data_IF_578647858601
#
_entry.id   IF_578647858601
#
_cell.length_a   1.000
_cell.length_b   1.000
_cell.length_c   1.000
_cell.angle_alpha   90.00
_cell.angle_beta   90.00
_cell.angle_gamma   90.00
#
_symmetry.space_group_name_H-M   'P 1'
#
loop_
_entity.id
_entity.type
_entity.pdbx_description
1 polymer ?
#
# COMPACT_ATOMS: atom_id res chain seq x y z
N UNK A 1 17.76 -21.32 7.66
CA UNK A 1 16.61 -22.28 6.82
C UNK A 1 16.05 -21.34 6.41
N UNK A 2 16.14 -21.22 4.45
CA UNK A 2 15.05 -20.36 3.77
C UNK A 2 13.51 -20.48 4.07
N UNK A 3 13.05 -18.98 4.41
CA UNK A 3 11.82 -18.90 4.24
C UNK A 3 11.52 -18.82 3.04
N UNK A 4 10.76 -20.11 2.51
CA UNK A 4 10.30 -20.49 0.92
C UNK A 4 9.30 -19.61 0.83
N UNK A 5 9.14 -18.47 0.58
CA UNK A 5 7.89 -17.42 0.30
C UNK A 5 7.64 -17.46 -1.44
N UNK A 6 7.74 -18.70 -1.62
CA UNK A 6 7.16 -19.07 -3.23
C UNK A 6 5.94 -19.81 -3.23
N UNK A 7 5.30 -20.65 -1.97
CA UNK A 7 3.88 -21.03 -1.58
C UNK A 7 3.12 -20.32 -0.70
N UNK A 8 3.12 -19.12 -0.99
CA UNK A 8 2.56 -18.03 0.19
C UNK A 8 1.52 -18.38 0.71
N UNK A 9 1.07 -18.43 2.07
CA UNK A 9 -0.02 -18.93 2.72
C UNK A 9 -1.59 -18.87 2.17
N UNK A 10 -1.98 -17.56 1.20
CA UNK A 10 -2.78 -17.03 1.01
C UNK A 10 -3.22 -17.23 -0.82
N UNK A 11 -2.31 -17.79 -1.52
CA UNK A 11 -2.56 -18.48 -2.79
C UNK A 11 -4.07 -19.67 -3.11
N UNK A 12 -4.54 -20.07 -1.84
CA UNK A 12 -5.63 -21.33 -2.14
C UNK A 12 -7.06 -20.53 -1.48
N UNK A 13 -7.84 -20.12 -2.17
CA UNK A 13 -9.20 -19.47 -1.69
C UNK A 13 -9.52 -20.21 -0.50
N UNK A 14 -9.73 -21.27 -0.42
CA UNK A 14 -9.94 -22.01 0.87
C UNK A 14 -9.31 -21.97 1.79
N UNK A 15 -8.06 -21.79 2.16
CA UNK A 15 -7.32 -21.68 2.92
C UNK A 15 -7.67 -20.32 3.71
N UNK A 16 -7.64 -18.89 2.97
CA UNK A 16 -7.80 -17.86 3.01
C UNK A 16 -9.41 -17.75 3.66
N UNK A 17 -10.62 -18.57 2.74
CA UNK A 17 -11.80 -18.35 3.92
C UNK A 17 -11.87 -18.97 5.11
N UNK A 18 -10.71 -20.05 5.06
CA UNK A 18 -10.86 -20.57 6.54
C UNK A 18 -10.20 -20.01 7.65
N UNK A 19 -9.07 -19.49 7.23
CA UNK A 19 -7.81 -18.57 8.14
C UNK A 19 -8.84 -17.38 8.52
N UNK A 20 -10.01 -16.63 7.40
CA UNK A 20 -10.14 -15.25 7.82
C UNK A 20 -12.08 -15.43 8.26
N UNK A 21 -11.91 -16.97 8.72
CA UNK A 21 -12.97 -17.05 9.65
C UNK A 21 -14.70 -16.73 8.52
N UNK A 22 -14.52 -16.62 6.68
CA UNK A 22 -15.06 -16.26 6.02
C UNK A 22 -16.21 -17.90 5.38
N UNK A 23 -15.78 -18.91 6.00
CA UNK A 23 -16.75 -19.95 5.36
C UNK A 23 -18.20 -19.81 5.27
N UNK A 24 -18.83 -19.03 6.40
CA UNK A 24 -19.76 -18.76 6.59
C UNK A 24 -20.58 -18.04 5.63
N UNK A 25 -21.69 -19.01 4.95
CA UNK A 25 -22.39 -18.15 3.67
C UNK A 25 -22.81 -16.86 3.56
N UNK A 26 -22.51 -16.33 2.11
CA UNK A 26 -22.60 -15.12 1.83
C UNK A 26 -23.57 -14.67 0.57
N UNK A 27 -24.69 -14.43 0.02
CA UNK A 27 -25.07 -14.14 -0.98
C UNK A 27 -24.52 -13.23 -1.46
N UNK A 28 -24.10 -13.95 -3.10
CA UNK A 28 -22.61 -13.26 -4.12
C UNK A 28 -23.70 -11.95 -4.77
N UNK A 29 -23.72 -10.80 -4.25
CA UNK A 29 -24.22 -9.84 -4.55
C UNK A 29 -23.37 -9.18 -5.73
N UNK A 30 -22.48 -10.11 -6.65
CA UNK A 30 -21.79 -9.27 -8.10
C UNK A 30 -21.21 -10.11 -8.71
N UNK A 31 -21.00 -9.91 -9.92
CA UNK A 31 -20.42 -10.53 -11.68
C UNK A 31 -19.07 -10.14 -11.14
N UNK A 32 -18.38 -9.72 -10.25
CA UNK A 32 -16.88 -9.55 -10.46
C UNK A 32 -16.13 -9.66 -9.01
N UNK A 33 -14.62 -10.47 -9.58
CA UNK A 33 -13.79 -10.93 -9.32
C UNK A 33 -13.48 -10.89 -7.74
N UNK A 34 -13.38 -9.29 -7.23
CA UNK A 34 -13.28 -9.03 -5.83
C UNK A 34 -14.14 -7.89 -5.41
N UNK A 35 -14.03 -7.82 -4.04
CA UNK A 35 -14.85 -6.94 -3.31
C UNK A 35 -14.05 -5.16 -3.43
N UNK A 36 -15.53 -4.22 -3.35
CA UNK A 36 -15.26 -3.46 -2.86
C UNK A 36 -14.67 -2.89 -1.51
N UNK A 37 -14.56 -1.62 -1.14
CA UNK A 37 -14.10 -1.58 0.32
C UNK A 37 -15.53 -0.38 1.21
N UNK A 38 -16.37 -0.58 2.12
CA UNK A 38 -17.52 -0.20 2.82
C UNK A 38 -16.88 1.14 2.89
N UNK A 39 -17.11 2.87 2.51
CA UNK A 39 -17.22 4.09 2.43
C UNK A 39 -17.71 3.94 3.96
N UNK A 40 -16.81 4.46 5.45
CA UNK A 40 -17.34 4.43 6.89
C UNK A 40 -17.29 5.92 7.16
N UNK A 41 -17.80 6.85 6.51
CA UNK A 41 -17.50 8.57 6.58
C UNK A 41 -16.74 9.08 6.17
N UNK A 42 -15.57 9.84 5.99
CA UNK A 42 -14.77 10.68 5.30
C UNK A 42 -13.40 9.04 5.27
N UNK A 43 -13.34 8.37 4.92
CA UNK A 43 -12.34 7.62 4.93
C UNK A 43 -12.10 6.80 3.29
N UNK A 44 -12.97 8.06 2.34
CA UNK A 44 -12.87 7.43 0.87
C UNK A 44 -11.64 7.49 0.50
N UNK A 45 -10.50 8.16 1.03
CA UNK A 45 -8.69 8.48 0.80
C UNK A 45 -8.36 7.15 0.98
N UNK A 46 -8.49 6.93 2.04
CA UNK A 46 -8.12 5.40 2.16
C UNK A 46 -8.61 4.35 1.60
N UNK A 47 -9.71 4.28 1.12
CA UNK A 47 -10.24 3.04 0.43
C UNK A 47 -9.33 3.07 -0.70
N UNK A 48 -9.28 4.33 -1.62
CA UNK A 48 -8.74 4.70 -2.72
C UNK A 48 -7.11 4.28 -2.81
N UNK A 49 -6.69 4.25 -2.07
CA UNK A 49 -5.61 4.28 -1.53
C UNK A 49 -5.02 3.00 -1.19
N UNK A 50 -5.85 2.13 -0.55
CA UNK A 50 -5.75 0.54 -0.70
C UNK A 50 -6.30 -0.16 -1.58
N UNK A 51 -7.36 0.51 -2.52
CA UNK A 51 -7.57 -0.16 -3.52
C UNK A 51 -6.39 -0.33 -4.79
N UNK A 52 -5.69 1.30 -4.79
CA UNK A 52 -4.58 0.64 -5.44
C UNK A 52 -3.62 -0.03 -5.92
N UNK A 53 -2.99 0.17 -3.97
CA UNK A 53 -2.23 -0.82 -3.76
C UNK A 53 -2.30 -2.42 -3.74
N UNK A 54 -3.79 -2.55 -3.39
CA UNK A 54 -4.19 -4.10 -3.71
C UNK A 54 -4.30 -4.62 -4.97
N UNK A 55 -4.28 -3.68 -5.69
CA UNK A 55 -4.46 -4.12 -7.12
C UNK A 55 -3.23 -3.79 -7.98
N UNK A 56 -1.91 -3.66 -7.18
CA UNK A 56 -0.36 -3.79 -7.46
C UNK A 56 -0.08 -5.08 -7.02
N UNK A 57 -0.07 -6.05 -7.82
CA UNK A 57 0.17 -7.58 -7.16
C UNK A 57 1.09 -7.90 -6.66
N UNK A 58 2.51 -7.76 -7.11
CA UNK A 58 3.83 -7.87 -6.45
C UNK A 58 3.61 -7.35 -4.98
N UNK A 59 3.35 -5.98 -4.69
CA UNK A 59 2.81 -5.68 -3.71
C UNK A 59 1.91 -6.52 -2.16
N UNK A 60 0.74 -6.42 -3.16
CA UNK A 60 -0.05 -7.67 -2.10
C UNK A 60 0.48 -8.70 -1.98
N UNK A 61 1.42 -9.20 -3.02
CA UNK A 61 1.84 -10.81 -2.78
C UNK A 61 2.54 -10.58 -1.62
N UNK A 62 3.55 -9.69 -1.65
CA UNK A 62 4.25 -9.43 -0.30
C UNK A 62 3.97 -9.04 0.79
N UNK A 63 2.65 -8.19 1.16
CA UNK A 63 1.88 -7.89 2.37
C UNK A 63 1.17 -9.19 2.66
N UNK A 64 0.72 -9.97 1.96
CA UNK A 64 -0.01 -11.06 2.64
C UNK A 64 1.25 -12.02 3.21
N UNK A 65 2.42 -12.08 2.63
CA UNK A 65 3.17 -13.39 2.77
C UNK A 65 4.46 -12.72 4.30
N UNK A 66 4.07 -11.47 4.65
CA UNK A 66 4.75 -10.63 5.45
C UNK A 66 4.85 -11.42 7.09
N UNK A 67 5.38 -11.70 7.83
CA UNK A 67 5.30 -12.66 8.93
C UNK A 67 4.15 -12.05 10.40
N UNK A 68 3.42 -12.35 10.39
CA UNK A 68 2.04 -11.64 11.43
C UNK A 68 2.45 -11.80 13.04
N UNK A 69 3.59 -12.91 12.87
CA UNK A 69 4.07 -13.53 14.48
C UNK A 69 5.50 -13.21 14.97
N UNK A 70 5.41 -12.85 15.77
CA UNK A 70 6.96 -12.88 16.06
C UNK A 70 7.85 -14.60 16.14
N UNK A 71 9.26 -14.41 15.59
CA UNK A 71 9.55 -15.85 15.91
C UNK A 71 9.48 -16.94 16.65
N UNK A 72 9.41 -16.29 18.21
CA UNK A 72 9.98 -17.01 19.32
C UNK A 72 8.76 -16.51 20.43
N UNK A 73 8.09 -16.25 20.03
CA UNK A 73 6.95 -16.55 21.33
C UNK A 73 6.86 -16.19 22.44
N UNK A 74 7.59 -14.83 22.83
CA UNK A 74 8.15 -15.10 23.72
C UNK A 74 7.77 -13.09 24.38
N UNK A 75 6.36 -12.80 23.20
CA UNK A 75 5.98 -11.59 23.77
C UNK A 75 4.59 -11.81 24.50
N UNK A 76 4.06 -11.57 25.54
CA UNK A 76 3.08 -11.97 26.13
C UNK A 76 2.35 -10.65 26.11
N UNK A 77 2.20 -9.46 25.45
CA UNK A 77 1.54 -8.35 25.13
C UNK A 77 1.01 -8.41 24.14
N UNK A 78 -0.13 -7.28 23.91
CA UNK A 78 -0.57 -6.96 22.38
C UNK A 78 0.40 -6.30 21.78
N UNK A 79 0.90 -6.63 20.84
CA UNK A 79 1.79 -5.85 19.81
C UNK A 79 0.90 -5.23 18.06
N UNK A 80 0.66 -3.71 19.03
CA UNK A 80 -0.32 -3.19 17.76
C UNK A 80 0.20 -3.57 16.17
N UNK A 81 1.49 -3.58 16.08
CA UNK A 81 2.21 -3.74 14.86
C UNK A 81 1.96 -4.86 13.84
N UNK A 82 1.72 -5.59 14.47
CA UNK A 82 1.32 -7.24 14.33
C UNK A 82 -0.43 -7.12 14.29
N UNK A 83 -0.80 -6.94 15.39
CA UNK A 83 -2.52 -6.32 14.84
C UNK A 83 -3.10 -5.98 13.65
N UNK A 84 -2.43 -4.48 13.22
CA UNK A 84 -2.84 -3.42 12.14
C UNK A 84 -2.30 -4.31 10.64
N UNK A 85 -0.94 -5.18 10.81
CA UNK A 85 -0.65 -6.11 9.42
C UNK A 85 -1.32 -7.27 9.23
N UNK A 86 -2.12 -7.33 10.42
CA UNK A 86 -3.05 -8.40 10.38
C UNK A 86 -4.30 -8.31 9.91
N UNK A 87 -4.44 -6.84 10.53
CA UNK A 87 -6.23 -6.43 9.61
C UNK A 87 -6.06 -5.69 8.59
N UNK A 88 -4.49 -5.36 7.88
CA UNK A 88 -4.51 -5.28 6.52
C UNK A 88 -4.55 -6.32 5.08
N UNK A 89 -3.83 -7.49 5.95
CA UNK A 89 -3.68 -9.17 5.42
C UNK A 89 -5.23 -9.47 5.21
N UNK A 90 -5.96 -9.39 6.20
CA UNK A 90 -7.21 -9.91 6.03
C UNK A 90 -8.18 -9.03 5.46
N UNK A 91 -8.02 -7.61 5.12
CA UNK A 91 -8.77 -6.81 4.34
C UNK A 91 -8.40 -7.22 2.94
N UNK A 92 -7.23 -7.39 2.82
CA UNK A 92 -6.85 -7.63 0.87
C UNK A 92 -7.10 -9.26 0.93
N UNK A 93 -7.09 -10.30 1.82
CA UNK A 93 -7.82 -11.59 1.67
C UNK A 93 -9.43 -11.51 1.17
N UNK A 94 -9.93 -10.78 2.25
CA UNK A 94 -11.31 -10.94 1.91
C UNK A 94 -11.67 -10.09 0.01
N UNK A 95 -10.67 -9.02 0.01
CA UNK A 95 -10.82 -8.36 -1.30
C UNK A 95 -10.59 -9.46 -2.77
N UNK A 96 -9.53 -9.95 -2.17
CA UNK A 96 -8.78 -11.67 -2.96
C UNK A 96 -10.14 -12.36 -3.08
N UNK A 97 -11.00 -12.71 -2.57
CA UNK A 97 -11.87 -14.05 -2.67
C UNK A 97 -13.27 -13.37 -3.10
N UNK A 98 -13.23 -12.01 -3.15
CA UNK A 98 -14.71 -11.30 -3.92
C UNK A 98 -15.60 -12.07 -3.26
N UNK A 99 -16.06 -12.45 -1.89
CA UNK A 99 -17.33 -13.02 -1.38
C UNK A 99 -18.27 -12.47 -1.04
N UNK A 100 -17.93 -10.99 -0.87
CA UNK A 100 -19.27 -9.97 -0.40
C UNK A 100 -18.77 -8.74 -1.38
N UNK A 101 -20.28 -8.43 -1.60
CA UNK A 101 -20.35 -6.78 -2.44
C UNK A 101 -18.83 -5.70 -1.96
N UNK A 102 -19.16 -5.52 -0.67
CA UNK A 102 -17.93 -4.97 0.19
C UNK A 102 -17.48 -5.50 1.53
N UNK A 103 -16.06 -4.86 1.35
CA UNK A 103 -15.10 -5.44 2.96
C UNK A 103 -15.62 -4.20 4.03
N UNK A 104 -16.93 -4.20 4.73
CA UNK A 104 -17.00 -3.53 5.71
C UNK A 104 -16.45 -3.93 7.32
N UNK A 105 -16.41 -5.36 7.68
CA UNK A 105 -15.90 -5.90 8.48
C UNK A 105 -14.13 -5.72 8.98
N UNK A 106 -13.86 -6.04 7.86
CA UNK A 106 -12.22 -6.50 8.11
C UNK A 106 -12.25 -4.18 7.40
N UNK A 107 -12.27 -4.05 7.04
CA UNK A 107 -11.62 -2.16 6.64
C UNK A 107 -12.19 -1.71 8.00
N UNK A 108 -12.90 -1.84 8.81
CA UNK A 108 -13.31 -1.29 10.12
C UNK A 108 -12.24 -1.61 11.05
N UNK A 109 -11.58 -3.21 11.28
CA UNK A 109 -10.83 -3.40 11.99
C UNK A 109 -9.28 -2.87 11.36
N UNK A 110 -9.28 -2.84 10.09
CA UNK A 110 -8.16 -1.62 9.77
C UNK A 110 -8.08 -0.58 10.14
N UNK A 111 -9.15 0.34 10.39
CA UNK A 111 -8.93 1.88 10.65
C UNK A 111 -8.97 1.44 12.21
N UNK A 112 -9.63 0.73 13.03
CA UNK A 112 -9.09 0.38 14.21
C UNK A 112 -7.86 0.63 14.95
N UNK A 113 -7.38 -0.59 14.10
CA UNK A 113 -5.87 -1.56 14.14
C UNK A 113 -4.77 -0.18 13.93
N UNK A 114 -5.24 0.57 13.18
CA UNK A 114 -4.24 1.74 12.68
C UNK A 114 -4.62 3.22 13.03
N UNK A 115 -5.63 2.78 14.65
CA UNK A 115 -5.76 4.60 14.74
C UNK A 115 -6.49 5.21 14.13
N UNK A 116 -7.33 5.33 12.76
CA UNK A 116 -7.62 6.21 11.96
C UNK A 116 -8.51 6.81 12.02
N UNK A 117 -8.99 8.00 11.92
CA UNK A 117 -10.32 8.48 12.48
C UNK A 117 -11.36 8.64 11.24
N UNK A 118 -12.69 8.47 11.19
CA UNK A 118 -13.82 7.72 10.18
C UNK A 118 -14.36 9.23 10.38
N UNK A 119 -14.41 10.18 10.43
CA UNK A 119 -14.79 11.27 10.96
C UNK A 119 -13.86 13.01 10.45
N UNK A 120 -12.94 12.09 9.99
CA UNK A 120 -12.06 13.42 9.62
C UNK A 120 -11.35 13.07 8.15
N UNK A 121 -11.12 13.94 7.02
CA UNK A 121 -10.18 13.61 6.04
C UNK A 121 -8.77 14.09 6.24
N UNK A 122 -7.82 12.85 6.08
CA UNK A 122 -6.41 13.05 5.89
C UNK A 122 -5.70 13.35 4.84
N UNK A 123 -4.37 13.84 4.64
CA UNK A 123 -3.55 13.79 3.29
C UNK A 123 -3.53 12.53 2.93
N UNK A 124 -4.08 12.04 1.49
CA UNK A 124 -3.83 10.69 0.82
C UNK A 124 -2.09 10.26 0.63
N UNK A 125 -1.58 11.36 0.13
CA UNK A 125 0.27 11.11 -0.19
C UNK A 125 0.66 10.99 1.31
N UNK A 126 0.53 11.47 2.48
CA UNK A 126 1.29 11.34 3.79
C UNK A 126 0.41 10.24 4.23
N UNK A 127 -0.77 9.71 3.97
CA UNK A 127 -1.19 8.50 4.63
C UNK A 127 -0.44 7.24 3.66
N UNK A 128 -0.18 7.34 2.39
CA UNK A 128 0.56 6.40 1.34
C UNK A 128 2.09 6.44 1.67
N UNK A 129 3.09 7.83 2.27
CA UNK A 129 4.45 7.47 2.53
C UNK A 129 4.27 6.61 3.83
N UNK A 130 3.66 6.71 4.92
CA UNK A 130 3.26 6.58 6.44
C UNK A 130 3.18 4.71 6.26
N UNK A 131 2.15 4.14 5.74
CA UNK A 131 1.71 3.01 5.37
C UNK A 131 3.13 2.54 4.59
N UNK A 132 3.53 3.03 3.22
CA UNK A 132 4.77 2.05 2.89
C UNK A 132 5.97 2.00 3.72
N UNK A 133 6.40 3.18 4.33
CA UNK A 133 7.37 3.22 5.25
C UNK A 133 7.42 1.98 6.30
N UNK A 134 6.11 2.13 7.01
CA UNK A 134 5.46 0.88 8.10
C UNK A 134 5.71 0.15 7.58
N UNK A 135 5.14 -0.59 6.32
CA UNK A 135 5.41 -2.23 5.92
C UNK A 135 6.98 -2.30 5.38
N UNK A 136 8.03 -1.52 4.95
CA UNK A 136 9.30 -1.50 4.66
C UNK A 136 9.88 -2.49 6.21
N UNK A 137 9.71 -1.17 7.19
CA UNK A 137 9.77 -2.01 8.61
C UNK A 137 9.39 -3.70 8.66
N UNK A 138 8.70 -3.81 8.64
CA UNK A 138 8.43 -5.14 8.84
C UNK A 138 9.18 -5.99 7.80
N UNK A 139 9.70 -5.54 7.09
CA UNK A 139 10.14 -6.96 6.06
C UNK A 139 11.14 -7.13 6.70
N UNK A 140 11.87 -8.66 7.19
CA UNK A 140 12.41 -9.47 7.73
C UNK A 140 14.20 -9.44 6.89
N UNK A 141 15.02 -9.61 7.67
CA UNK A 141 16.17 -9.03 7.32
C UNK A 141 16.62 -10.12 6.16
N UNK A 142 17.06 -10.17 5.18
CA UNK A 142 17.43 -10.68 4.12
C UNK A 142 16.78 -11.16 3.23
N UNK A 143 15.17 -10.51 3.40
CA UNK A 143 14.19 -10.56 2.26
C UNK A 143 14.53 -9.49 1.46
N UNK A 144 13.88 -9.17 0.08
CA UNK A 144 14.14 -8.32 -0.79
C UNK A 144 13.00 -7.28 -0.38
N UNK A 145 13.68 -5.64 -0.65
CA UNK A 145 12.63 -5.07 -0.06
C UNK A 145 10.96 -4.69 -1.48
N UNK A 146 10.24 -4.79 -0.76
CA UNK A 146 9.18 -4.76 -2.05
C UNK A 146 8.56 -4.04 -1.92
N UNK A 147 8.79 -2.90 -1.32
CA UNK A 147 7.84 -1.37 -1.57
C UNK A 147 9.51 -0.84 -2.20
N UNK A 148 10.31 -0.80 -2.20
CA UNK A 148 11.79 -0.11 -2.85
C UNK A 148 11.58 -0.87 -4.31
N UNK A 149 11.27 -2.24 -4.53
CA UNK A 149 11.31 -3.14 -5.36
C UNK A 149 10.04 -2.70 -6.69
N UNK A 150 8.66 -2.24 -5.67
CA UNK A 150 7.56 -1.98 -6.58
C UNK A 150 6.98 -0.27 -6.46
N UNK A 151 7.18 0.41 -5.92
CA UNK A 151 7.83 1.95 -6.61
C UNK A 151 9.00 3.16 -5.98
N UNK A 152 10.04 1.82 -5.35
CA UNK A 152 11.74 3.32 -5.85
C UNK A 152 11.83 3.98 -7.09
N UNK A 153 12.18 4.79 -6.90
CA UNK A 153 13.16 5.40 -8.00
C UNK A 153 14.28 6.03 -7.21
N UNK A 154 15.48 6.93 -8.12
CA UNK A 154 16.24 7.38 -7.97
C UNK A 154 15.94 8.77 -8.93
N UNK A 155 16.38 9.79 -8.12
CA UNK A 155 17.00 11.20 -8.90
C UNK A 155 18.18 11.39 -8.53
N UNK A 156 18.70 11.83 -9.35
CA UNK A 156 19.28 12.48 -9.74
C UNK A 156 19.71 13.70 -9.75
N UNK A 157 20.47 14.96 -9.12
CA UNK A 157 20.35 16.01 -8.94
C UNK A 157 21.95 16.55 -9.94
N UNK A 158 21.83 17.10 -10.63
CA UNK A 158 23.50 17.36 -11.31
C UNK A 158 23.45 18.54 -11.30
N UNK A 159 24.42 19.30 -10.65
CA UNK A 159 24.66 21.00 -10.23
C UNK A 159 26.25 21.37 -11.02
N UNK A 160 26.00 21.94 -11.97
CA UNK A 160 27.39 22.41 -13.14
C UNK A 160 27.74 23.71 -12.56
N UNK A 161 29.19 24.05 -11.79
CA UNK A 161 29.42 25.40 -12.29
C UNK A 161 29.90 25.86 -13.21
N UNK A 162 29.38 27.16 -13.44
CA UNK A 162 29.44 27.54 -14.70
C UNK A 162 30.61 28.39 -14.92
N UNK A 163 31.24 29.04 -14.11
CA UNK A 163 32.42 29.59 -14.17
C UNK A 163 33.57 28.33 -14.76
N UNK A 164 33.58 27.34 -13.65
CA UNK A 164 34.99 26.38 -13.31
C UNK A 164 34.22 25.29 -14.52
N UNK A 165 33.27 25.03 -14.25
CA UNK A 165 32.92 23.92 -15.55
C UNK A 165 32.82 22.78 -14.26
N UNK A 166 33.10 22.69 -12.48
CA UNK A 166 33.01 21.38 -12.16
C UNK A 166 31.65 21.25 -11.69
N UNK A 167 31.69 19.77 -11.84
CA UNK A 167 30.02 19.00 -11.81
C UNK A 167 29.73 18.44 -9.87
N UNK A 168 28.61 18.89 -9.73
CA UNK A 168 28.86 17.71 -8.63
C UNK A 168 27.05 17.20 -8.20
N UNK A 169 27.12 16.26 -8.01
CA UNK A 169 25.94 15.24 -8.16
C UNK A 169 25.48 14.72 -6.60
N UNK A 170 24.20 15.28 -6.44
CA UNK A 170 23.19 14.34 -5.03
C UNK A 170 22.14 13.01 -5.56
N UNK A 171 22.51 12.48 -5.13
CA UNK A 171 21.40 10.80 -5.30
C UNK A 171 20.28 10.74 -4.37
N UNK A 172 19.00 10.68 -5.02
CA UNK A 172 17.90 10.52 -3.79
C UNK A 172 16.86 9.01 -3.89
N UNK A 173 16.58 8.57 -3.21
CA UNK A 173 15.58 7.75 -3.34
C UNK A 173 14.49 8.04 -3.51
N UNK A 174 12.98 7.72 -3.98
CA UNK A 174 11.69 8.03 -3.79
C UNK A 174 10.89 7.25 -3.55
N UNK A 175 9.62 7.27 -3.17
CA UNK A 175 8.41 5.94 -3.65
C UNK A 175 7.55 7.17 -4.14
N UNK A 176 7.59 7.89 -4.09
CA UNK A 176 6.61 8.94 -4.67
C UNK A 176 7.27 10.40 -5.29
N UNK A 177 6.60 10.72 -6.18
CA UNK A 177 7.08 11.95 -7.24
C UNK A 177 5.85 12.69 -6.94
N UNK A 178 6.27 13.85 -6.52
CA UNK A 178 5.44 15.49 -6.72
C UNK A 178 5.74 15.92 -8.04
N UNK A 179 4.74 15.81 -8.85
CA UNK A 179 4.60 16.67 -10.11
C UNK A 179 3.64 18.19 -9.87
N UNK A 180 4.03 19.42 -10.21
CA UNK A 180 3.53 20.55 -10.24
C UNK A 180 3.02 20.50 -11.63
N UNK A 181 1.11 20.60 -11.06
CA UNK A 181 0.19 20.96 -12.12
C UNK A 181 0.29 22.80 -12.25
N UNK A 182 0.83 22.96 -13.84
CA UNK A 182 0.57 23.92 -13.97
C UNK A 182 -0.87 24.83 -13.80
N UNK A 183 -0.62 26.18 -13.11
CA UNK A 183 -1.77 26.70 -13.21
C UNK A 183 -2.91 26.95 -14.47
N UNK A 184 -3.68 26.37 -15.22
CA UNK A 184 -4.43 26.48 -16.34
C UNK A 184 -4.74 28.52 -16.13
N UNK A 185 -3.62 29.05 -17.01
CA UNK A 185 -4.24 30.19 -17.27
C UNK A 185 -5.59 30.06 -18.58
N UNK A 186 -6.58 30.86 -17.97
CA UNK A 186 -8.04 30.36 -19.49
C UNK A 186 -7.47 31.09 -20.61
N UNK A 187 -6.40 30.54 -21.11
CA UNK A 187 -6.28 30.94 -22.95
C UNK A 187 -4.58 30.95 -22.91
N UNK A 188 -4.27 29.59 -23.45
CA UNK A 188 -4.64 29.10 -25.01
C UNK A 188 -4.36 27.78 -25.39
N UNK A 189 -4.89 26.97 -25.83
CA UNK A 189 -4.78 25.21 -26.49
C UNK A 189 -4.29 24.61 -25.99
N UNK A 190 -5.39 23.77 -25.96
CA UNK A 190 -5.14 22.57 -25.10
C UNK A 190 -3.84 21.51 -25.61
N UNK A 191 -3.53 20.37 -24.91
CA UNK A 191 -2.56 19.60 -24.82
C UNK A 191 -1.22 19.55 -24.87
N UNK A 192 -0.37 19.81 -24.43
CA UNK A 192 1.12 19.31 -24.01
C UNK A 192 1.21 19.41 -22.85
N UNK A 193 0.96 18.68 -21.70
CA UNK A 193 2.03 18.47 -20.51
C UNK A 193 2.96 17.63 -20.69
N UNK A 194 4.28 18.55 -21.63
CA UNK A 194 5.64 18.38 -21.68
C UNK A 194 6.11 17.61 -20.33
N UNK A 195 6.38 16.68 -20.13
CA UNK A 195 7.16 15.88 -19.16
C UNK A 195 8.81 16.76 -19.03
N UNK A 196 9.56 17.43 -20.15
CA UNK A 196 10.39 18.46 -20.48
C UNK A 196 10.25 19.34 -18.95
N UNK A 197 9.39 20.16 -18.96
CA UNK A 197 9.30 21.22 -17.86
C UNK A 197 9.20 20.40 -16.18
N UNK A 198 9.40 19.76 -16.17
CA UNK A 198 9.45 18.82 -14.95
C UNK A 198 11.39 18.74 -14.41
N UNK A 199 11.82 18.61 -15.22
CA UNK A 199 13.43 18.13 -15.45
C UNK A 199 14.37 19.30 -15.67
N UNK A 200 14.03 20.81 -15.20
CA UNK A 200 14.66 21.56 -15.22
C UNK A 200 14.92 22.64 -14.37
#
# INVERSE_FOLDING_TARGET
GSLNLRDGVWRKKNFVMKELGLDKGFEPLRTGPFAGIRNLGATCYVNSLLQALFFTKPFRTATLNLPTAEPNGRGSGFNQQAASLRALQVLFGEMQCGISATCESSVTAFLEACKIHTSTHEDPSELAMLLLSWLQRLIPKGVPDFVEETFGGLVIYETTCRSCGSISNQTEVFAEMRVPLPYATPTTAAGEVLLEGLVA
#
